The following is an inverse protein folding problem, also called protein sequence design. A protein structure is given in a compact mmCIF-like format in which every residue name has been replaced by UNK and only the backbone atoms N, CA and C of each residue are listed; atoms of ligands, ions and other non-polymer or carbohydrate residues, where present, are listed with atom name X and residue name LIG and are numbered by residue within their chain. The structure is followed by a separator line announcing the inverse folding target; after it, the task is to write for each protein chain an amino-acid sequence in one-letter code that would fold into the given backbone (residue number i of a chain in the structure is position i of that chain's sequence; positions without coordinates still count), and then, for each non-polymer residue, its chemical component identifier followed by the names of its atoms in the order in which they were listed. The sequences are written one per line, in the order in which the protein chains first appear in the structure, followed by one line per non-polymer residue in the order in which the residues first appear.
data_IF_141786807695
#
_entry.id   IF_141786807695
#
_cell.length_a   1.000
_cell.length_b   1.000
_cell.length_c   1.000
_cell.angle_alpha   90.00
_cell.angle_beta   90.00
_cell.angle_gamma   90.00
#
_symmetry.space_group_name_H-M   'P 1'
#
loop_
_entity.id
_entity.type
_entity.pdbx_description
1 polymer ?
#
# COMPACT_ATOMS: atom_id res chain seq x y z
N UNK A 1 15.70 1.34 -14.19
CA UNK A 1 16.80 1.16 -14.96
C UNK A 1 16.76 -0.12 -15.19
N UNK A 2 17.60 -0.75 -14.02
CA UNK A 2 17.59 -2.50 -14.02
C UNK A 2 17.20 -3.24 -15.29
N UNK A 3 15.54 -2.83 -15.16
CA UNK A 3 14.43 -4.15 -15.47
C UNK A 3 14.51 -3.89 -17.07
N UNK A 4 14.68 -2.26 -17.28
CA UNK A 4 14.29 -1.74 -18.63
C UNK A 4 15.99 -2.41 -19.60
N UNK A 5 17.21 -2.30 -18.73
CA UNK A 5 18.12 -3.26 -19.45
C UNK A 5 18.25 -4.62 -19.43
N UNK A 6 17.38 -5.11 -19.01
CA UNK A 6 17.17 -6.55 -18.92
C UNK A 6 15.95 -7.00 -20.15
N UNK A 7 15.44 -5.83 -20.91
CA UNK A 7 14.62 -6.28 -22.00
C UNK A 7 12.98 -5.63 -21.38
N UNK A 8 12.54 -5.60 -19.83
CA UNK A 8 11.28 -5.20 -19.13
C UNK A 8 10.67 -3.99 -20.06
N UNK A 9 9.25 -4.20 -20.53
CA UNK A 9 8.55 -3.61 -20.38
C UNK A 9 7.86 -3.15 -19.11
N UNK A 10 8.12 -2.00 -18.40
CA UNK A 10 8.20 -1.34 -17.05
C UNK A 10 6.61 -0.91 -17.10
N UNK A 11 6.18 -0.92 -16.54
CA UNK A 11 4.55 0.22 -16.30
C UNK A 11 4.56 0.35 -14.78
N UNK A 12 4.94 1.51 -14.98
CA UNK A 12 5.29 3.08 -13.24
C UNK A 12 4.20 3.62 -13.35
N UNK A 13 3.18 2.79 -12.12
CA UNK A 13 1.85 3.59 -11.42
C UNK A 13 2.31 4.44 -10.62
N UNK A 14 3.61 5.31 -10.12
CA UNK A 14 3.47 5.76 -9.23
C UNK A 14 3.87 5.33 -7.58
N UNK A 15 3.21 6.66 -6.93
CA UNK A 15 3.39 6.21 -5.56
C UNK A 15 1.85 5.27 -5.10
N UNK A 16 1.99 4.10 -4.60
CA UNK A 16 1.44 2.99 -4.89
C UNK A 16 1.08 2.57 -3.16
N UNK A 17 0.08 1.98 -3.12
CA UNK A 17 -0.30 0.69 -2.03
C UNK A 17 0.29 -0.34 -2.37
N UNK A 18 0.50 -1.42 -1.33
CA UNK A 18 0.94 -2.87 -1.96
C UNK A 18 0.00 -3.36 -2.52
N UNK A 19 -1.47 -3.24 -2.10
CA UNK A 19 -2.76 -3.76 -2.51
C UNK A 19 -2.77 -3.02 -4.05
N UNK A 20 -2.32 -1.75 -4.49
CA UNK A 20 -2.38 -1.83 -5.89
C UNK A 20 -1.62 -2.14 -6.80
N UNK A 21 -0.39 -2.35 -6.46
CA UNK A 21 1.00 -2.67 -6.84
C UNK A 21 0.36 -4.25 -7.72
N UNK A 22 -0.28 -5.05 -6.49
CA UNK A 22 -1.40 -6.31 -7.00
C UNK A 22 -2.29 -5.96 -8.13
N UNK A 23 -3.07 -5.35 -7.73
CA UNK A 23 -4.07 -4.98 -8.17
C UNK A 23 -3.63 -4.70 -10.31
N UNK A 24 -2.38 -4.02 -10.10
CA UNK A 24 -1.79 -3.38 -11.29
C UNK A 24 -1.41 -4.95 -11.95
N UNK A 25 -1.20 -5.98 -11.48
CA UNK A 25 -1.32 -6.85 -12.34
C UNK A 25 -2.49 -7.55 -13.44
N UNK A 26 -3.18 -7.31 -12.84
CA UNK A 26 -4.53 -7.69 -13.35
C UNK A 26 -5.14 -6.01 -14.23
N UNK A 27 -5.09 -5.37 -13.89
CA UNK A 27 -5.28 -3.71 -14.60
C UNK A 27 -5.01 -3.51 -16.11
N UNK A 28 -3.82 -3.85 -15.53
CA UNK A 28 -2.76 -3.86 -17.05
C UNK A 28 -2.64 -4.68 -17.83
N UNK A 29 -2.74 -5.91 -17.09
CA UNK A 29 -2.61 -7.41 -18.43
C UNK A 29 -0.74 -7.30 -17.99
N UNK A 30 -0.37 -7.42 -16.79
CA UNK A 30 0.83 -7.64 -16.67
C UNK A 30 1.11 -9.07 -15.71
N UNK A 31 2.39 -9.94 -15.94
CA UNK A 31 2.75 -10.82 -15.37
C UNK A 31 3.51 -10.75 -13.94
N UNK A 32 4.17 -9.72 -14.00
CA UNK A 32 4.89 -9.52 -12.47
C UNK A 32 4.77 -8.02 -12.27
N UNK A 33 4.97 -7.62 -10.61
CA UNK A 33 4.82 -6.30 -10.07
C UNK A 33 6.45 -6.64 -9.57
N UNK A 34 6.61 -5.33 -9.10
CA UNK A 34 7.67 -5.17 -8.44
C UNK A 34 7.40 -4.01 -7.06
N UNK A 35 7.12 -4.22 -6.07
CA UNK A 35 6.77 -2.85 -5.02
C UNK A 35 8.20 -2.74 -4.33
N UNK A 36 8.90 -1.50 -4.36
CA UNK A 36 9.56 -0.54 -3.65
C UNK A 36 8.94 0.10 -2.47
N UNK A 37 9.73 -1.09 -0.78
CA UNK A 37 8.54 -0.27 0.35
C UNK A 37 9.32 -1.11 1.51
N UNK A 38 9.13 -0.55 2.70
CA UNK A 38 9.46 -0.90 3.95
C UNK A 38 8.68 -1.71 4.61
N UNK A 39 7.36 -1.66 3.90
CA UNK A 39 6.04 -2.28 5.14
C UNK A 39 6.19 -1.17 5.96
N UNK A 40 6.07 -1.98 7.18
CA UNK A 40 6.14 -1.57 8.74
C UNK A 40 7.31 -1.88 9.50
N UNK A 41 8.44 -1.88 8.59
CA UNK A 41 10.07 -1.40 9.11
C UNK A 41 10.21 0.14 9.40
N UNK A 42 10.97 0.56 10.64
CA UNK A 42 11.20 2.04 11.04
C UNK A 42 11.66 2.03 9.78
N UNK A 43 12.04 3.55 9.97
CA UNK A 43 12.65 4.50 8.93
C UNK A 43 13.93 3.96 8.68
N UNK A 44 14.82 4.27 7.43
CA UNK A 44 15.83 3.62 7.08
C UNK A 44 16.54 2.21 6.31
N UNK A 45 15.02 1.69 6.59
CA UNK A 45 14.73 0.31 5.53
C UNK A 45 13.94 0.53 4.17
N UNK A 46 14.53 -0.17 3.34
CA UNK A 46 14.08 -0.31 2.47
C UNK A 46 14.01 -1.47 1.79
N UNK A 47 12.77 -2.14 0.86
CA UNK A 47 12.75 -3.55 0.28
C UNK A 47 11.93 -3.30 -0.92
N UNK A 48 12.10 -4.82 -1.32
CA UNK A 48 11.57 -5.09 -2.63
C UNK A 48 10.46 -5.99 -2.32
N UNK A 49 9.13 -5.67 -2.67
CA UNK A 49 8.14 -6.90 -2.40
C UNK A 49 7.69 -7.12 -3.86
N UNK A 50 7.79 -8.23 -4.80
CA UNK A 50 7.60 -9.44 -6.13
C UNK A 50 6.78 -9.90 -5.78
N UNK A 51 6.58 -10.28 -6.66
CA UNK A 51 4.88 -11.06 -7.56
C UNK A 51 5.55 -11.42 -8.82
N UNK A 52 4.72 -13.05 -9.38
CA UNK A 52 4.98 -12.89 -10.42
C UNK A 52 3.80 -13.89 -10.93
N UNK A 53 3.40 -14.38 -12.02
CA UNK A 53 2.03 -15.46 -12.36
C UNK A 53 1.07 -15.17 -11.56
N UNK A 54 0.47 -13.55 -11.58
CA UNK A 54 -1.11 -13.35 -10.63
C UNK A 54 -1.85 -14.42 -10.33
N UNK A 55 -1.94 -13.93 -8.91
CA UNK A 55 -1.32 -12.98 -8.06
C UNK A 55 -0.10 -13.44 -7.02
N UNK A 56 0.55 -14.57 -7.18
CA UNK A 56 2.14 -15.22 -6.51
C UNK A 56 2.78 -14.00 -6.66
N UNK A 57 2.94 -13.80 -5.35
CA UNK A 57 4.10 -13.64 -4.31
C UNK A 57 5.07 -14.01 -4.15
N UNK A 58 6.25 -13.64 -4.19
CA UNK A 58 8.08 -14.75 -4.22
C UNK A 58 7.86 -15.30 -3.00
N UNK A 59 7.60 -16.56 -2.74
CA UNK A 59 8.64 -17.14 -1.40
C UNK A 59 9.91 -17.56 -1.29
N UNK A 60 10.52 -18.04 -0.23
CA UNK A 60 11.34 -18.50 0.07
C UNK A 60 12.39 -19.17 -0.77
N UNK A 61 11.92 -20.11 -1.86
CA UNK A 61 12.44 -20.36 -3.03
C UNK A 61 12.87 -19.41 -4.29
N UNK A 62 11.92 -18.69 -5.16
CA UNK A 62 11.93 -17.34 -5.70
C UNK A 62 13.31 -16.58 -4.74
N UNK A 63 13.22 -16.48 -3.51
CA UNK A 63 13.87 -15.60 -2.80
C UNK A 63 15.40 -16.04 -2.74
N UNK A 64 15.52 -17.41 -2.89
CA UNK A 64 16.77 -17.68 -2.91
C UNK A 64 16.68 -17.93 -4.07
N UNK A 65 16.22 -17.93 -5.53
CA UNK A 65 16.62 -18.27 -6.95
C UNK A 65 17.58 -17.10 -7.33
N UNK A 66 16.63 -15.43 -6.60
CA UNK A 66 17.25 -14.24 -7.12
C UNK A 66 18.53 -14.29 -6.03
N UNK A 67 18.81 -14.16 -5.14
CA UNK A 67 19.58 -14.06 -4.51
C UNK A 67 21.04 -14.78 -4.81
N UNK A 68 21.08 -15.79 -5.35
CA UNK A 68 21.83 -16.40 -6.01
C UNK A 68 22.13 -16.22 -7.72
N UNK A 69 20.94 -15.41 -8.54
CA UNK A 69 21.44 -14.41 -10.03
C UNK A 69 22.22 -13.45 -9.43
N UNK A 70 21.97 -12.67 -8.20
CA UNK A 70 22.65 -11.64 -7.89
C UNK A 70 24.25 -11.74 -7.79
N UNK A 71 24.19 -12.37 -6.79
CA UNK A 71 25.24 -12.95 -6.49
C UNK A 71 26.49 -13.73 -7.47
N UNK A 72 25.88 -14.20 -8.44
CA UNK A 72 26.96 -14.71 -9.85
C UNK A 72 26.97 -13.65 -10.75
N UNK A 73 26.36 -12.48 -10.52
CA UNK A 73 26.80 -11.40 -11.32
C UNK A 73 26.60 -11.99 -12.77
N UNK A 74 24.86 -12.86 -12.90
CA UNK A 74 24.18 -13.31 -14.27
C UNK A 74 23.54 -12.42 -14.32
N UNK A 75 23.60 -10.89 -14.37
CA UNK A 75 22.64 -10.42 -15.35
C UNK A 75 22.63 -10.08 -16.77
N UNK A 76 21.61 -10.41 -18.14
CA UNK A 76 22.17 -10.38 -18.92
C UNK A 76 21.08 -9.40 -19.31
N UNK A 77 22.00 -8.53 -20.49
CA UNK A 77 21.03 -7.36 -20.95
C UNK A 77 20.38 -8.08 -21.85
N UNK A 78 19.12 -7.15 -22.52
CA UNK A 78 18.71 -7.41 -23.35
C UNK A 78 17.76 -6.58 -23.97
N UNK A 79 17.51 -6.49 -25.73
CA UNK A 79 16.67 -5.38 -26.06
C UNK A 79 15.38 -5.72 -26.09
N UNK A 80 14.82 -3.80 -26.32
CA UNK A 80 13.03 -4.49 -26.20
C UNK A 80 12.83 -3.95 -24.76
N UNK A 81 13.69 -3.40 -24.03
CA UNK A 81 12.70 -2.38 -22.77
C UNK A 81 12.28 -1.35 -22.85
N UNK A 82 11.20 -1.29 -22.17
CA UNK A 82 10.82 0.04 -22.21
C UNK A 82 10.26 0.80 -20.87
N UNK A 83 10.05 2.13 -21.13
CA UNK A 83 9.67 2.35 -19.50
C UNK A 83 8.14 3.57 -19.94
N UNK A 84 6.75 3.29 -19.04
CA UNK A 84 5.74 4.19 -19.64
C UNK A 84 5.02 4.08 -18.05
N UNK A 85 5.24 5.15 -17.74
CA UNK A 85 4.10 5.96 -16.22
C UNK A 85 2.68 6.12 -16.29
N UNK A 86 1.85 4.78 -15.78
CA UNK A 86 0.63 5.14 -15.63
C UNK A 86 -0.17 5.88 -14.76
N UNK A 87 -0.04 7.67 -15.37
CA UNK A 87 -0.68 8.45 -14.67
C UNK A 87 -2.39 8.48 -14.08
N UNK A 88 -2.98 8.15 -14.21
CA UNK A 88 -4.58 7.47 -13.58
C UNK A 88 -4.88 6.34 -13.08
N UNK A 89 -3.37 5.76 -12.27
CA UNK A 89 -3.48 4.21 -11.98
C UNK A 89 -4.11 4.81 -10.41
N UNK A 90 -4.09 5.17 -9.77
CA UNK A 90 -4.40 5.99 -8.00
C UNK A 90 -6.27 6.13 -8.55
N UNK A 91 -6.92 6.74 -9.53
CA UNK A 91 -7.79 7.13 -10.22
C UNK A 91 -8.90 5.67 -10.29
N UNK A 92 -8.01 4.88 -11.33
CA UNK A 92 -8.81 3.56 -11.63
C UNK A 92 -8.73 2.79 -10.13
N UNK A 93 -7.74 2.23 -9.79
CA UNK A 93 -8.01 1.50 -8.19
C UNK A 93 -9.28 2.12 -7.15
N UNK A 94 -9.13 3.24 -6.64
CA UNK A 94 -10.29 3.79 -6.34
C UNK A 94 -11.42 3.95 -7.12
N UNK A 95 -11.74 3.71 -7.89
CA UNK A 95 -12.84 3.54 -8.84
C UNK A 95 -13.18 1.92 -8.53
N UNK A 96 -12.36 1.33 -8.68
CA UNK A 96 -12.72 -0.44 -8.58
C UNK A 96 -13.06 -0.54 -7.51
N UNK A 97 -12.58 -0.04 -6.28
CA UNK A 97 -12.54 0.08 -4.89
C UNK A 97 -14.39 0.73 -4.65
N UNK A 98 -14.55 1.83 -5.03
CA UNK A 98 -15.82 2.23 -4.53
C UNK A 98 -16.76 2.00 -5.48
N UNK A 99 -16.56 1.62 -6.77
CA UNK A 99 -17.87 0.81 -7.54
C UNK A 99 -18.62 -0.52 -7.07
N UNK A 100 -18.54 -0.26 -5.70
CA UNK A 100 -19.20 -1.62 -5.30
C UNK A 100 -20.73 -0.73 -4.50
N UNK A 101 -21.51 -1.95 -3.96
CA UNK A 101 -22.51 -1.68 -3.16
C UNK A 101 -22.40 -0.74 -1.85
N UNK A 102 -23.04 0.11 -2.15
CA UNK A 102 -23.21 1.30 -0.80
C UNK A 102 -23.31 1.15 0.45
N UNK A 103 -22.98 1.24 1.70
CA UNK A 103 -23.12 1.25 2.86
C UNK A 103 -24.10 1.36 3.45
N UNK A 104 -25.10 0.40 3.90
CA UNK A 104 -26.45 0.14 4.41
C UNK A 104 -26.80 1.62 5.35
N UNK A 105 -25.53 2.44 6.03
CA UNK A 105 -25.71 3.79 6.83
C UNK A 105 -24.60 4.54 6.57
N UNK A 106 -24.72 5.42 6.89
CA UNK A 106 -23.41 6.37 6.58
C UNK A 106 -22.60 5.89 8.09
N UNK A 107 -21.74 6.06 7.89
CA UNK A 107 -20.36 5.24 8.91
C UNK A 107 -19.62 6.49 8.89
N UNK A 108 -19.24 7.05 10.59
CA UNK A 108 -18.07 7.96 11.03
C UNK A 108 -16.82 7.47 11.13
N UNK A 109 -15.96 7.33 10.28
CA UNK A 109 -14.52 6.05 9.96
C UNK A 109 -13.54 7.17 10.97
N UNK A 110 -12.52 6.40 11.61
CA UNK A 110 -10.99 7.26 11.94
C UNK A 110 -10.08 6.67 10.81
N UNK A 111 -9.67 7.36 9.72
CA UNK A 111 -8.72 6.98 8.82
C UNK A 111 -7.27 7.07 9.80
N UNK A 112 -6.64 6.40 10.56
CA UNK A 112 -5.59 6.34 10.96
C UNK A 112 -4.59 5.98 10.30
N UNK A 113 -3.59 7.00 9.55
CA UNK A 113 -2.37 6.57 8.42
C UNK A 113 -1.02 6.26 8.65
N UNK A 114 -0.84 6.96 10.15
CA UNK A 114 0.78 7.10 10.99
C UNK A 114 1.88 7.64 10.22
N UNK A 115 0.96 8.52 9.21
CA UNK A 115 2.04 9.16 8.45
C UNK A 115 2.49 8.05 7.25
N UNK A 116 2.50 7.26 6.98
CA UNK A 116 2.45 6.05 5.75
C UNK A 116 1.70 6.56 4.79
N UNK A 117 1.98 5.48 3.60
CA UNK A 117 1.55 5.84 2.19
C UNK A 117 0.07 5.91 2.50
N UNK A 118 -0.86 5.21 3.26
CA UNK A 118 -2.31 4.85 2.89
C UNK A 118 -2.57 6.17 3.29
N UNK A 119 -1.93 7.61 3.91
CA UNK A 119 -2.40 8.74 3.99
C UNK A 119 -2.84 9.43 2.52
N UNK A 120 -1.98 9.08 1.43
CA UNK A 120 -2.58 9.63 0.23
C UNK A 120 -3.74 8.85 -0.59
N UNK A 121 -4.50 8.12 0.16
CA UNK A 121 -5.38 7.19 -0.66
C UNK A 121 -6.44 7.07 0.35
N UNK A 122 -6.54 6.49 1.38
CA UNK A 122 -7.73 5.75 2.27
C UNK A 122 -8.31 6.81 2.73
N UNK A 123 -8.65 8.67 3.24
CA UNK A 123 -9.64 8.79 3.43
C UNK A 123 -10.29 9.30 2.53
N UNK A 124 -9.72 10.11 0.79
CA UNK A 124 -10.25 9.88 -0.34
C UNK A 124 -11.44 8.83 -0.35
N UNK A 125 -10.65 7.88 -0.74
CA UNK A 125 -11.19 6.48 -1.11
C UNK A 125 -12.70 6.41 -0.09
N UNK A 126 -12.54 6.27 1.55
CA UNK A 126 -13.51 6.30 2.39
C UNK A 126 -14.55 6.86 2.17
N UNK A 127 -14.11 8.52 1.85
CA UNK A 127 -14.98 9.57 1.49
C UNK A 127 -16.10 9.44 -0.05
N UNK A 128 -15.21 8.92 -0.43
CA UNK A 128 -16.26 7.87 -2.11
C UNK A 128 -16.85 6.99 -1.78
N UNK A 129 -16.83 6.29 -0.89
CA UNK A 129 -17.85 5.06 0.19
C UNK A 129 -18.49 6.02 1.00
N UNK A 130 -18.97 6.89 1.54
CA UNK A 130 -19.70 7.49 1.99
C UNK A 130 -20.09 8.02 3.27
N UNK A 131 -18.37 7.89 3.78
CA UNK A 131 -18.42 7.92 5.01
C UNK A 131 -17.95 9.15 5.17
N UNK A 132 -18.53 9.60 6.54
CA UNK A 132 -17.62 10.65 7.24
C UNK A 132 -16.05 10.74 7.93
N UNK A 133 -15.27 10.98 7.36
CA UNK A 133 -14.07 10.40 7.22
C UNK A 133 -13.26 11.87 8.74
N UNK A 134 -12.65 11.27 9.42
CA UNK A 134 -12.14 12.05 10.47
C UNK A 134 -10.47 11.43 10.37
N UNK A 135 -9.47 12.27 9.50
CA UNK A 135 -8.14 11.79 9.57
C UNK A 135 -7.13 11.91 10.79
N UNK A 136 -6.32 11.13 10.94
CA UNK A 136 -5.52 10.53 11.82
C UNK A 136 -3.61 10.42 11.16
N UNK A 137 -3.03 11.18 11.20
CA UNK A 137 -2.14 11.45 11.07
C UNK A 137 -2.01 10.73 9.52
N UNK A 138 -2.60 11.17 8.32
CA UNK A 138 -2.47 10.79 7.04
C UNK A 138 -1.82 12.08 6.46
N UNK A 139 -1.27 12.92 6.73
CA UNK A 139 0.35 13.70 6.11
C UNK A 139 1.23 12.45 5.65
N UNK A 140 2.05 12.26 4.48
CA UNK A 140 2.99 11.63 4.22
C UNK A 140 4.50 12.28 5.13
N UNK A 141 4.72 11.30 5.95
CA UNK A 141 5.66 11.72 6.05
C UNK A 141 6.63 11.09 6.87
N UNK A 142 7.96 10.44 6.03
CA UNK A 142 8.90 9.39 6.54
C UNK A 142 9.69 9.24 7.70
N UNK A 143 9.51 10.18 8.64
CA UNK A 143 9.93 10.35 10.24
C UNK A 143 9.51 9.63 11.05
N UNK A 144 8.11 9.47 10.82
CA UNK A 144 6.95 8.81 11.36
C UNK A 144 6.97 9.09 12.98
N UNK A 145 6.43 10.39 12.94
CA UNK A 145 6.80 11.68 14.12
C UNK A 145 6.36 11.14 15.43
N UNK A 146 5.24 10.41 15.32
CA UNK A 146 4.66 9.78 16.27
C UNK A 146 4.61 8.80 16.68
N UNK A 147 4.47 7.45 15.59
CA UNK A 147 4.66 6.07 16.17
C UNK A 147 4.81 5.91 14.77
N UNK A 148 5.45 4.49 14.70
CA UNK A 148 5.96 3.85 13.45
C UNK A 148 4.31 3.39 12.94
N UNK A 149 3.64 3.52 11.60
CA UNK A 149 2.36 2.78 10.91
C UNK A 149 2.57 1.55 10.90
N UNK A 150 2.09 0.81 12.08
CA UNK A 150 2.41 -0.37 12.40
C UNK A 150 0.77 -0.94 13.38
N UNK A 151 0.09 -1.03 12.33
CA UNK A 151 -1.79 -2.24 13.26
C UNK A 151 -0.90 -2.25 14.59
N UNK A 152 -0.04 -3.33 14.84
CA UNK A 152 -0.04 -4.46 15.65
C UNK A 152 0.71 -3.41 16.83
N UNK A 153 1.22 -2.14 16.76
CA UNK A 153 2.18 -1.06 17.54
C UNK A 153 0.21 -0.85 18.52
N UNK A 154 0.92 -0.80 19.63
CA UNK A 154 -0.38 -0.53 20.80
C UNK A 154 -0.28 1.15 20.65
N UNK A 155 1.11 1.84 20.31
CA UNK A 155 1.16 3.37 20.56
C UNK A 155 -0.18 4.25 19.59
N UNK A 156 0.06 3.40 18.61
CA UNK A 156 -1.19 3.51 17.19
C UNK A 156 -2.35 3.15 17.90
N UNK A 157 -2.79 2.14 17.83
CA UNK A 157 -3.99 1.44 18.42
C UNK A 157 -4.81 2.32 19.81
N UNK A 158 -4.13 2.86 20.91
CA UNK A 158 -4.59 3.59 21.84
C UNK A 158 -4.36 5.19 21.04
N UNK A 159 -3.55 5.68 20.28
CA UNK A 159 -4.08 6.67 19.73
C UNK A 159 -5.53 6.50 18.62
N UNK A 160 -5.78 5.56 17.85
CA UNK A 160 -6.85 5.63 17.75
C UNK A 160 -8.19 5.44 18.45
N UNK A 161 -7.92 4.39 19.39
CA UNK A 161 -9.12 4.51 20.58
C UNK A 161 -9.75 5.82 21.19
N UNK A 162 -8.42 6.83 21.31
CA UNK A 162 -8.79 7.78 21.83
C UNK A 162 -9.48 8.45 21.02
N UNK A 163 -9.22 8.46 19.52
CA UNK A 163 -10.38 9.56 18.83
C UNK A 163 -11.55 8.98 18.44
N UNK A 164 -11.50 7.80 18.60
CA UNK A 164 -13.02 7.62 18.24
C UNK A 164 -12.83 7.60 19.39
N UNK A 165 -13.30 7.59 20.92
CA UNK A 165 -13.98 7.74 21.57
C UNK A 165 -14.62 9.44 21.85
N UNK A 166 -13.29 9.95 21.20
CA UNK A 166 -13.37 11.55 21.51
C UNK A 166 -14.27 12.18 20.55
N UNK A 167 -13.96 11.68 19.20
CA UNK A 167 -15.22 12.00 18.33
C UNK A 167 -16.22 11.38 17.71
N UNK A 168 -16.82 10.10 18.96
CA UNK A 168 -18.11 9.45 18.39
C UNK A 168 -17.97 8.83 17.50
N UNK A 169 -16.57 8.43 17.02
CA UNK A 169 -16.75 7.85 15.88
C UNK A 169 -17.16 6.41 15.80
N UNK A 170 -17.92 5.35 14.62
CA UNK A 170 -18.30 4.12 14.53
C UNK A 170 -17.32 3.26 14.56
N UNK A 171 -15.68 3.36 14.15
CA UNK A 171 -14.75 2.34 13.57
C UNK A 171 -13.52 3.48 13.67
N UNK A 172 -12.40 2.88 13.59
CA UNK A 172 -11.50 3.29 13.52
C UNK A 172 -10.39 2.27 12.57
N UNK A 173 -10.03 2.74 11.39
CA UNK A 173 -9.24 1.50 10.60
C UNK A 173 -7.71 2.60 10.57
N UNK A 174 -6.84 1.50 10.88
CA UNK A 174 -5.47 1.93 11.20
C UNK A 174 -4.69 1.03 10.14
N UNK A 175 -3.89 1.67 9.20
CA UNK A 175 -3.31 1.29 8.27
C UNK A 175 -1.63 0.91 8.10
N UNK A 176 -0.89 0.18 8.10
CA UNK A 176 1.04 0.41 7.79
C UNK A 176 1.33 1.03 7.02
N UNK A 177 2.31 1.11 6.98
CA UNK A 177 3.38 1.80 6.05
C UNK A 177 3.25 2.07 5.01
N UNK A 178 2.82 0.21 4.09
CA UNK A 178 2.17 0.54 3.04
C UNK A 178 0.95 0.10 2.24
N UNK A 179 -0.02 0.14 3.36
CA UNK A 179 -1.29 -0.02 3.29
C UNK A 179 -1.96 -1.42 2.85
N UNK A 180 -1.07 -2.41 3.21
CA UNK A 180 -1.86 -3.91 3.03
C UNK A 180 -1.95 -4.72 4.40
N UNK A 181 -1.97 -3.83 5.43
CA UNK A 181 -2.29 -4.41 6.62
C UNK A 181 -3.34 -3.20 7.09
N UNK A 182 -4.33 -3.73 7.88
CA UNK A 182 -5.15 -3.25 8.95
C UNK A 182 -5.70 -3.42 10.25
N UNK A 183 -5.63 -2.54 10.91
CA UNK A 183 -6.02 -2.80 12.62
C UNK A 183 -7.17 -2.12 12.73
N UNK A 184 -8.40 -2.74 13.52
CA UNK A 184 -9.41 -2.04 13.82
C UNK A 184 -9.58 -1.76 15.23
N UNK A 185 -10.57 -0.57 15.24
CA UNK A 185 -10.84 -0.25 16.72
C UNK A 185 -12.36 -0.27 16.59
N UNK A 186 -13.18 -0.62 17.33
CA UNK A 186 -14.52 -0.37 17.23
C UNK A 186 -15.22 0.99 17.87
N UNK A 187 -16.03 0.84 17.89
CA UNK A 187 -16.99 2.47 18.89
C UNK A 187 -16.88 2.36 20.39
N UNK A 188 -16.39 1.41 20.88
CA UNK A 188 -15.93 1.24 22.16
C UNK A 188 -14.52 1.77 22.75
N UNK A 189 -13.80 1.60 21.80
CA UNK A 189 -12.39 1.84 21.94
C UNK A 189 -11.18 0.67 22.19
#
# INVERSE_FOLDING_TARGET
TGLIAAGCKVHDIGLALSPMSYFAQFALDVPCVAMVTASHNDNGWTGVKMGAQRPVTFGPDEMTRLKNIVLSGAGIPSDGGSYHFVSDFAERYATDLTNRAPFKRKMKVIAACGNGTAGAFAPAILERLGCEVVPLDTELDHTFPRYNPNPEDMDMLHAMAEVVRSQGADVALGFDGDGDRCGVVDNEG
#
